data_IF_823986542548
#
_entry.id   IF_823986542548
#
_cell.length_a   1.000
_cell.length_b   1.000
_cell.length_c   1.000
_cell.angle_alpha   90.00
_cell.angle_beta   90.00
_cell.angle_gamma   90.00
#
_symmetry.space_group_name_H-M   'P 1'
#
loop_
_entity.id
_entity.type
_entity.pdbx_description
1 polymer ?
#
# COMPACT_ATOMS: atom_id res chain seq x y z
N UNK A 1 16.94 9.22 -5.40
CA UNK A 1 16.43 8.34 -5.63
C UNK A 1 15.63 8.09 -4.26
N UNK A 2 15.93 8.46 -2.87
CA UNK A 2 14.67 8.42 -2.16
C UNK A 2 13.29 9.16 -2.40
N UNK A 3 13.71 10.19 -2.55
CA UNK A 3 12.53 11.42 -2.70
C UNK A 3 11.49 10.71 -3.72
N UNK A 4 12.06 10.52 -4.97
CA UNK A 4 11.25 9.77 -6.03
C UNK A 4 10.33 8.70 -5.80
N UNK A 5 11.50 7.81 -4.89
CA UNK A 5 10.28 6.33 -4.23
C UNK A 5 9.65 6.99 -3.26
N UNK A 6 9.41 8.14 -2.52
CA UNK A 6 8.75 8.06 -1.60
C UNK A 6 7.31 9.10 -1.99
N UNK A 7 7.45 10.10 -3.57
CA UNK A 7 6.49 10.27 -4.29
C UNK A 7 5.73 9.52 -4.69
N UNK A 8 6.29 8.71 -5.68
CA UNK A 8 5.68 7.06 -6.37
C UNK A 8 5.07 6.31 -5.59
N UNK A 9 5.28 6.17 -4.34
CA UNK A 9 4.88 5.55 -2.96
C UNK A 9 3.49 6.40 -2.73
N UNK A 10 3.59 7.59 -2.60
CA UNK A 10 2.50 8.00 -2.23
C UNK A 10 1.07 8.36 -3.36
N UNK A 11 2.06 8.82 -4.37
CA UNK A 11 1.34 8.59 -5.70
C UNK A 11 0.05 6.84 -5.62
N UNK A 12 0.90 5.83 -5.58
CA UNK A 12 0.33 4.41 -6.07
C UNK A 12 -0.63 4.86 -4.30
N UNK A 13 -0.45 4.94 -3.10
CA UNK A 13 -1.38 5.02 -2.16
C UNK A 13 -2.71 5.71 -2.55
N UNK A 14 -2.67 6.82 -3.38
CA UNK A 14 -3.61 7.14 -3.55
C UNK A 14 -4.50 6.52 -4.53
N UNK A 15 -4.03 5.80 -5.75
CA UNK A 15 -4.60 4.59 -6.94
C UNK A 15 -4.99 3.83 -5.60
N UNK A 16 -4.71 3.34 -4.48
CA UNK A 16 -5.27 2.07 -4.03
C UNK A 16 -6.28 2.90 -3.02
N UNK A 17 -6.19 3.75 -2.35
CA UNK A 17 -7.51 4.35 -1.97
C UNK A 17 -8.76 4.83 -2.85
N UNK A 18 -8.36 5.09 -3.76
CA UNK A 18 -9.36 5.18 -5.21
C UNK A 18 -9.97 3.97 -5.24
N UNK A 19 -9.07 2.70 -5.50
CA UNK A 19 -9.55 1.33 -5.65
C UNK A 19 -10.01 0.38 -4.49
N UNK A 20 -9.80 1.14 -3.28
CA UNK A 20 -10.69 0.71 -2.18
C UNK A 20 -11.85 1.26 -1.89
N UNK A 21 -12.53 2.07 -2.19
CA UNK A 21 -13.68 2.76 -2.70
C UNK A 21 -14.11 2.13 -3.55
N UNK A 22 -13.92 1.58 -4.65
CA UNK A 22 -14.86 1.33 -5.95
C UNK A 22 -15.06 -0.40 -5.09
N UNK A 23 -13.57 -0.47 -4.94
CA UNK A 23 -14.01 -2.13 -4.48
C UNK A 23 -14.65 -2.88 -3.21
N UNK A 24 -15.51 -1.55 -2.86
CA UNK A 24 -16.00 -1.79 -1.43
C UNK A 24 -17.87 -1.62 -1.71
N UNK A 25 -17.95 -0.61 -2.94
CA UNK A 25 -18.98 -0.43 -3.78
C UNK A 25 -19.86 -1.73 -4.35
N UNK A 26 -21.06 -1.88 -3.22
CA UNK A 26 -21.80 -3.04 -3.78
C UNK A 26 -22.94 -3.38 -5.09
N UNK A 27 -22.65 -2.21 -6.10
CA UNK A 27 -23.70 -1.80 -7.02
C UNK A 27 -23.47 -3.34 -7.92
N UNK A 28 -24.92 -3.88 -8.13
CA UNK A 28 -24.82 -4.77 -9.01
C UNK A 28 -25.03 -3.89 -10.68
N UNK A 29 -25.40 -2.64 -10.66
CA UNK A 29 -25.63 -2.04 -11.71
C UNK A 29 -24.50 -1.10 -12.66
N UNK A 30 -23.66 -0.47 -11.73
CA UNK A 30 -22.58 0.18 -11.49
C UNK A 30 -21.00 -0.15 -10.43
N UNK A 31 -21.25 -1.76 -11.64
CA UNK A 31 -19.71 -2.17 -10.90
C UNK A 31 -18.69 -1.53 -11.92
N UNK A 32 -18.18 -0.49 -11.74
CA UNK A 32 -16.84 0.20 -12.48
C UNK A 32 -15.57 -1.09 -12.54
N UNK A 33 -15.99 -1.99 -13.25
CA UNK A 33 -15.36 -3.20 -13.39
C UNK A 33 -13.65 -3.36 -14.35
N UNK A 34 -13.87 -2.40 -15.21
CA UNK A 34 -12.68 -1.83 -16.29
C UNK A 34 -11.48 -0.68 -15.41
N UNK A 35 -12.35 0.02 -14.50
CA UNK A 35 -11.53 0.94 -13.60
C UNK A 35 -11.16 0.55 -12.60
N UNK A 36 -11.61 -0.98 -12.01
CA UNK A 36 -10.90 -1.66 -10.80
C UNK A 36 -9.70 -2.64 -11.73
N UNK A 37 -10.29 -3.18 -12.42
CA UNK A 37 -8.85 -3.93 -13.39
C UNK A 37 -7.73 -3.05 -13.76
N UNK A 38 -7.86 -1.96 -14.47
CA UNK A 38 -6.88 -0.43 -14.90
C UNK A 38 -6.36 -0.57 -13.31
N UNK A 39 -6.82 -0.07 -12.35
CA UNK A 39 -6.36 0.47 -10.84
C UNK A 39 -5.33 -0.61 -10.64
N UNK A 40 -5.83 -1.89 -10.83
CA UNK A 40 -4.97 -3.36 -9.80
C UNK A 40 -3.83 -3.41 -10.83
N UNK A 41 -3.95 -3.10 -12.30
CA UNK A 41 -2.71 -3.61 -13.53
C UNK A 41 -1.48 -2.40 -13.08
N UNK A 42 -2.27 -0.56 -12.84
CA UNK A 42 -1.18 0.02 -12.24
C UNK A 42 -0.76 -0.16 -11.39
N UNK A 43 -1.14 -0.29 -10.20
CA UNK A 43 -0.83 -0.68 -8.60
C UNK A 43 0.13 -1.82 -8.68
N UNK A 44 -0.16 -3.23 -8.87
CA UNK A 44 0.91 -3.95 -9.26
C UNK A 44 2.03 -3.89 -9.40
N UNK A 45 2.34 -3.15 -10.96
CA UNK A 45 3.10 -2.77 -11.61
C UNK A 45 4.29 -1.53 -10.91
N UNK A 46 3.19 -0.72 -10.35
CA UNK A 46 4.09 0.38 -9.44
C UNK A 46 4.69 -0.16 -8.11
N UNK A 47 4.07 -1.31 -7.49
CA UNK A 47 4.53 -1.88 -6.54
C UNK A 47 5.53 -2.57 -6.53
N UNK A 48 5.61 -3.35 -7.84
CA UNK A 48 7.02 -4.19 -8.55
C UNK A 48 7.83 -3.32 -8.42
N UNK A 49 7.69 -1.99 -9.55
CA UNK A 49 8.63 -1.01 -9.60
C UNK A 49 9.09 -0.38 -8.19
N UNK A 50 8.42 0.06 -7.26
CA UNK A 50 8.68 0.29 -6.12
C UNK A 50 10.02 -0.69 -5.53
N UNK A 51 9.05 -1.72 -4.88
CA UNK A 51 10.47 -3.05 -4.47
C UNK A 51 11.75 -2.90 -5.56
N UNK A 52 12.01 -2.92 -6.65
CA UNK A 52 12.78 -2.83 -7.21
C UNK A 52 14.03 -1.67 -7.10
N UNK A 53 13.05 -0.73 -6.89
CA UNK A 53 14.05 0.60 -6.93
C UNK A 53 14.69 0.70 -5.28
N UNK A 54 14.07 0.07 -4.18
CA UNK A 54 14.34 0.21 -2.89
C UNK A 54 14.91 -0.99 -2.66
N UNK A 55 14.92 -2.05 -3.16
CA UNK A 55 15.99 -3.35 -3.26
C UNK A 55 17.84 -2.16 -3.78
N UNK A 56 17.42 -1.45 -5.17
CA UNK A 56 18.68 -0.72 -5.63
C UNK A 56 19.02 0.16 -4.62
N UNK A 57 18.22 1.27 -3.78
CA UNK A 57 18.40 1.86 -2.80
C UNK A 57 19.17 0.85 -1.98
N UNK A 58 18.89 0.06 -1.00
CA UNK A 58 19.61 -0.31 -0.08
C UNK A 58 20.85 -1.18 -0.84
N UNK A 59 21.09 -1.50 -1.87
CA UNK A 59 22.42 -1.86 -2.62
C UNK A 59 23.37 -1.26 -2.78
N UNK A 60 22.77 0.40 -2.63
CA UNK A 60 23.48 1.36 -3.15
C UNK A 60 24.25 2.23 -1.73
N UNK A 61 23.38 1.72 -0.69
CA UNK A 61 23.30 2.23 1.00
C UNK A 61 24.60 1.72 1.25
N UNK A 62 23.90 0.11 1.30
CA UNK A 62 25.28 -1.02 1.49
C UNK A 62 26.74 -0.88 0.82
N UNK A 63 26.34 -0.46 -0.18
CA UNK A 63 27.80 -0.25 -1.10
C UNK A 63 28.63 1.31 -0.30
N UNK A 64 28.04 1.81 -0.15
CA UNK A 64 28.56 3.18 0.56
C UNK A 64 28.68 3.53 1.67
N UNK A 65 28.40 2.26 2.40
CA UNK A 65 28.86 2.07 3.89
C UNK A 65 30.27 2.21 4.60
N UNK A 66 31.25 1.85 3.12
CA UNK A 66 32.82 1.62 3.47
C UNK A 66 33.44 3.13 3.26
N UNK A 67 32.78 4.03 2.91
CA UNK A 67 33.38 5.65 2.42
C UNK A 67 32.33 6.27 3.54
N UNK A 68 31.61 6.19 4.40
CA UNK A 68 30.52 7.33 4.46
C UNK A 68 30.55 7.39 5.68
N UNK A 69 30.72 8.22 6.43
CA UNK A 69 30.47 8.66 7.86
C UNK A 69 29.37 7.77 9.02
N UNK A 70 29.65 7.55 10.34
CA UNK A 70 28.91 6.57 11.00
C UNK A 70 27.07 7.33 10.47
N UNK A 71 26.81 8.17 11.11
CA UNK A 71 25.75 8.93 11.00
C UNK A 71 24.40 9.16 9.55
N UNK A 72 25.85 9.35 8.62
CA UNK A 72 25.03 9.32 7.34
C UNK A 72 24.81 8.20 6.54
N UNK A 73 25.54 6.95 7.13
CA UNK A 73 24.98 5.76 6.90
C UNK A 73 23.77 5.30 7.85
N UNK A 74 23.52 5.41 9.20
CA UNK A 74 22.12 5.41 9.96
C UNK A 74 20.99 5.98 9.48
N UNK A 75 21.27 7.02 9.20
CA UNK A 75 19.94 8.28 8.56
C UNK A 75 19.90 7.15 6.85
N UNK A 76 20.63 6.88 6.43
CA UNK A 76 19.71 6.10 5.12
C UNK A 76 19.43 4.98 5.14
N UNK A 77 20.34 4.08 6.29
CA UNK A 77 19.57 2.76 6.30
C UNK A 77 17.68 3.18 6.97
N UNK A 78 17.82 3.76 7.83
CA UNK A 78 16.26 4.35 8.75
C UNK A 78 15.42 4.89 7.44
N UNK A 79 16.23 5.59 6.86
CA UNK A 79 15.18 5.93 5.32
C UNK A 79 14.44 4.92 4.90
N UNK A 80 15.78 3.73 4.01
CA UNK A 80 15.53 2.53 3.42
C UNK A 80 14.53 2.04 4.32
N UNK A 81 14.38 1.99 5.53
CA UNK A 81 13.27 0.78 6.49
C UNK A 81 12.04 1.59 6.34
N UNK A 82 12.14 2.38 6.37
CA UNK A 82 10.44 3.29 6.49
C UNK A 82 10.20 3.08 5.32
N UNK A 83 10.77 2.99 4.15
CA UNK A 83 10.51 2.66 2.89
C UNK A 83 9.48 2.06 2.39
N UNK A 84 10.49 0.92 3.19
CA UNK A 84 10.25 -0.68 3.55
C UNK A 84 9.21 -0.76 4.10
N UNK A 85 9.19 -0.45 5.26
CA UNK A 85 7.94 -0.52 5.94
C UNK A 85 6.79 0.02 5.70
N UNK A 86 6.41 1.01 5.00
CA UNK A 86 5.26 1.59 4.05
C UNK A 86 5.28 1.23 2.59
N UNK A 87 6.07 0.11 1.75
CA UNK A 87 5.40 -0.76 1.05
C UNK A 87 4.94 -2.10 1.05
N UNK A 88 5.73 -2.60 2.53
CA UNK A 88 4.90 -3.78 3.27
C UNK A 88 3.87 -3.55 3.12
N UNK A 89 3.25 -2.27 3.95
CA UNK A 89 2.05 -2.03 4.17
C UNK A 89 1.09 -1.84 3.04
N UNK A 90 1.43 -1.02 2.31
CA UNK A 90 0.38 -0.95 1.04
C UNK A 90 0.50 -1.72 0.20
N UNK A 91 1.47 -2.81 0.48
CA UNK A 91 1.19 -4.45 -0.24
C UNK A 91 0.21 -5.13 0.28
N UNK A 92 -0.15 -4.91 1.70
CA UNK A 92 -1.08 -5.42 2.56
C UNK A 92 -2.29 -5.04 2.28
N UNK A 93 -2.51 -3.94 2.08
CA UNK A 93 -4.04 -3.07 1.83
C UNK A 93 -3.96 -3.44 0.26
N UNK A 94 -3.32 -3.41 -0.54
CA UNK A 94 -3.98 -3.80 -1.61
C UNK A 94 -4.27 -5.17 -1.48
N UNK A 95 -3.01 -6.40 -1.28
CA UNK A 95 -4.01 -7.65 -0.89
C UNK A 95 -5.11 -7.64 -0.16
N UNK A 96 -5.46 -6.63 0.92
CA UNK A 96 -6.95 -6.86 1.76
C UNK A 96 -8.16 -6.53 0.64
N UNK A 97 -7.97 -5.32 -0.18
CA UNK A 97 -8.93 -5.06 -0.99
C UNK A 97 -9.36 -6.05 -2.24
N UNK A 98 -8.27 -6.75 -2.67
CA UNK A 98 -8.31 -7.79 -3.41
C UNK A 98 -9.20 -8.63 -3.48
N UNK A 99 -8.97 -9.43 -2.07
CA UNK A 99 -9.45 -10.35 -1.27
C UNK A 99 -11.06 -9.93 -1.06
N UNK A 100 -11.10 -8.65 -0.86
CA UNK A 100 -13.16 -8.00 -0.69
C UNK A 100 -13.01 -7.98 -2.03
N UNK A 101 -12.69 -7.85 -3.23
CA UNK A 101 -13.36 -7.98 -4.66
C UNK A 101 -13.18 -9.23 -4.84
N UNK A 102 -12.27 -10.00 -4.49
CA UNK A 102 -13.04 -11.81 -5.35
C UNK A 102 -14.42 -12.21 -4.56
N UNK A 103 -14.03 -11.58 -2.93
CA UNK A 103 -15.73 -12.23 -2.46
C UNK A 103 -16.54 -11.67 -2.72
N UNK A 104 -16.47 -10.16 -3.19
CA UNK A 104 -17.76 -9.66 -4.07
C UNK A 104 -18.38 -10.09 -5.37
N UNK A 105 -17.21 -10.54 -6.14
CA UNK A 105 -17.42 -11.57 -7.29
C UNK A 105 -18.09 -12.76 -7.12
N UNK A 106 -17.75 -13.08 -5.97
CA UNK A 106 -18.03 -14.94 -5.57
C UNK A 106 -19.87 -14.89 -4.92
N UNK A 107 -20.24 -13.66 -4.51
CA UNK A 107 -21.07 -13.58 -3.69
C UNK A 107 -22.22 -13.01 -5.22
N UNK A 108 -21.83 -11.89 -5.98
CA UNK A 108 -22.39 -11.69 -7.55
C UNK A 108 -22.72 -13.46 -8.24
N UNK A 109 -21.75 -14.20 -8.30
CA UNK A 109 -21.90 -15.78 -8.81
C UNK A 109 -22.82 -16.37 -8.47
N UNK A 110 -22.99 -16.39 -7.63
CA UNK A 110 -23.54 -17.32 -6.43
C UNK A 110 -25.04 -16.67 -6.42
N UNK A 111 -25.31 -15.12 -5.88
CA UNK A 111 -27.25 -14.79 -6.35
C UNK A 111 -27.55 -14.87 -7.76
N UNK A 112 -26.63 -14.81 -8.43
CA UNK A 112 -26.82 -14.89 -10.00
C UNK A 112 -27.39 -16.26 -10.57
N UNK A 113 -26.73 -17.53 -9.35
CA UNK A 113 -26.54 -18.64 -9.67
C UNK A 113 -27.89 -19.02 -9.53
N UNK A 114 -28.43 -18.64 -7.73
CA UNK A 114 -29.64 -18.43 -7.55
C UNK A 114 -31.22 -17.99 -8.37
N UNK A 115 -30.44 -17.15 -8.89
CA UNK A 115 -31.62 -16.58 -9.85
C UNK A 115 -32.19 -16.87 -11.13
N UNK A 116 -30.60 -17.40 -11.30
CA UNK A 116 -30.73 -17.77 -13.18
C UNK A 116 -31.60 -19.24 -13.11
N UNK A 117 -31.02 -20.15 -12.18
CA UNK A 117 -31.62 -21.28 -12.12
C UNK A 117 -33.12 -21.37 -12.16
N UNK A 118 -33.73 -20.56 -11.71
CA UNK A 118 -35.16 -20.53 -10.45
C UNK A 118 -36.13 -20.09 -12.07
N UNK A 119 -35.87 -20.02 -13.37
CA UNK A 119 -37.15 -19.42 -14.42
C UNK A 119 -36.92 -20.53 -15.84
N UNK A 120 -35.90 -21.17 -15.54
CA UNK A 120 -36.13 -22.02 -17.07
C UNK A 120 -36.61 -23.34 -16.74
N UNK A 121 -36.86 -23.91 -15.97
CA UNK A 121 -37.47 -25.39 -15.44
C UNK A 121 -39.30 -25.47 -15.34
N UNK A 122 -39.73 -24.81 -15.70
CA UNK A 122 -41.30 -24.87 -15.20
C UNK A 122 -41.95 -23.58 -16.19
N UNK A 123 -42.03 -23.85 -17.61
CA UNK A 123 -42.73 -24.00 -18.52
C UNK A 123 -43.50 -25.08 -19.07
N UNK A 124 -44.91 -25.81 -17.99
CA UNK A 124 -45.27 -26.80 -18.48
C UNK A 124 -46.42 -26.66 -19.67
N UNK A 125 -44.96 -27.20 -21.01
CA UNK A 125 -45.74 -27.70 -22.11
C UNK A 125 -47.34 -28.39 -21.70
N UNK A 126 -48.11 -27.94 -21.58
CA UNK A 126 -49.35 -28.90 -21.66
C UNK A 126 -49.15 -29.72 -22.93
N UNK A 127 -49.28 -31.02 -22.69
CA UNK A 127 -49.72 -31.73 -24.46
C UNK A 127 -51.20 -32.79 -24.07
N UNK A 128 -51.73 -31.34 -24.94
CA UNK A 128 -53.00 -31.89 -24.62
C UNK A 128 -53.41 -32.97 -25.90
N UNK A 129 -53.26 -34.09 -25.39
CA UNK A 129 -53.96 -35.57 -26.15
C UNK A 129 -55.18 -35.74 -25.58
N UNK A 130 -56.15 -35.02 -26.69
CA UNK A 130 -57.17 -36.00 -26.94
C UNK A 130 -58.64 -36.61 -25.97
N UNK A 131 -59.60 -36.09 -26.12
CA UNK A 131 -60.78 -36.76 -25.29
C UNK A 131 -61.77 -35.92 -25.87
N UNK A 132 -62.59 -36.85 -27.02
CA UNK A 132 -64.02 -35.89 -27.06
C UNK A 132 -64.64 -35.59 -26.61
N UNK A 133 -65.41 -34.53 -25.68
CA UNK A 133 -66.45 -34.09 -25.15
C UNK A 133 -67.68 -33.05 -25.71
N UNK A 134 -68.81 -33.57 -26.63
CA UNK A 134 -69.89 -32.83 -26.78
C UNK A 134 -69.93 -31.52 -26.11
N UNK A 135 -70.52 -30.37 -26.94
CA UNK A 135 -70.83 -29.55 -26.90
C UNK A 135 -70.76 -28.11 -27.95
N UNK A 136 -72.00 -28.12 -28.60
CA UNK A 136 -72.24 -27.12 -29.52
C UNK A 136 -71.08 -26.60 -30.55
N UNK A 137 -71.69 -26.73 -32.21
CA UNK A 137 -72.57 -26.15 -33.01
C UNK A 137 -73.05 -24.51 -32.85
N UNK A 138 -72.21 -23.93 -33.35
CA UNK A 138 -72.55 -23.26 -34.84
C UNK A 138 -71.75 -22.00 -35.26
N UNK A 139 -71.92 -21.64 -36.12
CA UNK A 139 -71.59 -20.60 -37.56
C UNK A 139 -69.65 -20.32 -37.49
N UNK A 140 -69.44 -20.59 -38.46
CA UNK A 140 -69.42 -19.76 -39.67
C UNK A 140 -68.28 -18.37 -39.52
N UNK A 141 -66.92 -18.22 -40.08
CA UNK A 141 -66.40 -17.03 -40.82
C UNK A 141 -65.86 -15.53 -39.76
N UNK A 142 -64.64 -15.76 -39.86
CA UNK A 142 -63.56 -14.39 -40.29
C UNK A 142 -62.63 -14.81 -39.86
N UNK A 143 -61.69 -14.80 -40.52
CA UNK A 143 -60.37 -14.05 -40.55
C UNK A 143 -59.56 -13.74 -38.89
N UNK A 144 -57.82 -14.25 -39.16
CA UNK A 144 -56.38 -14.18 -38.05
C UNK A 144 -56.54 -15.46 -38.38
N UNK A 145 -55.65 -15.76 -38.67
CA UNK A 145 -54.50 -17.05 -38.39
C UNK A 145 -53.46 -16.69 -37.11
N UNK A 146 -53.25 -15.97 -36.16
CA UNK A 146 -52.43 -15.61 -35.88
C UNK A 146 -51.48 -16.92 -35.43
N UNK A 147 -50.86 -17.64 -36.14
CA UNK A 147 -49.31 -18.26 -36.01
C UNK A 147 -49.08 -17.98 -35.02
N UNK A 148 -48.77 -18.79 -33.70
CA UNK A 148 -47.54 -18.22 -32.74
C UNK A 148 -46.43 -18.40 -33.40
N UNK A 149 -45.77 -17.49 -33.77
CA UNK A 149 -44.10 -17.94 -34.13
C UNK A 149 -43.71 -18.02 -32.84
N UNK A 150 -43.22 -19.36 -32.68
CA UNK A 150 -42.81 -19.90 -31.79
C UNK A 150 -41.04 -20.37 -31.99
N UNK A 151 -40.82 -20.41 -32.79
CA UNK A 151 -39.71 -20.05 -33.58
C UNK A 151 -38.52 -19.37 -33.64
N UNK A 152 -39.23 -17.68 -33.42
CA UNK A 152 -38.25 -16.54 -33.36
C UNK A 152 -38.23 -16.12 -31.69
N UNK A 153 -38.72 -17.41 -31.17
CA UNK A 153 -38.85 -16.95 -29.67
C UNK A 153 -37.02 -17.69 -28.99
N UNK A 154 -36.93 -18.78 -29.48
CA UNK A 154 -35.91 -19.66 -29.12
C UNK A 154 -34.81 -19.12 -29.59
N UNK A 155 -34.54 -18.56 -31.04
CA UNK A 155 -33.50 -18.05 -31.52
C UNK A 155 -33.07 -16.44 -30.37
N UNK A 156 -34.18 -15.93 -30.06
CA UNK A 156 -33.43 -14.75 -29.46
C UNK A 156 -33.55 -15.62 -27.94
N UNK A 157 -34.13 -16.56 -27.33
CA UNK A 157 -33.20 -17.10 -26.06
C UNK A 157 -31.98 -17.43 -26.08
N UNK A 158 -31.60 -17.89 -27.32
CA UNK A 158 -29.94 -18.66 -27.64
C UNK A 158 -29.07 -17.48 -27.57
N UNK A 159 -29.34 -16.03 -28.14
CA UNK A 159 -28.90 -14.45 -27.84
C UNK A 159 -28.54 -14.47 -26.83
N UNK A 160 -29.65 -14.59 -25.70
CA UNK A 160 -29.50 -14.10 -24.42
C UNK A 160 -28.99 -15.62 -23.25
N UNK A 161 -28.18 -16.25 -23.68
CA UNK A 161 -27.69 -17.42 -23.40
C UNK A 161 -26.50 -16.91 -23.52
N UNK A 162 -25.93 -16.56 -24.40
CA UNK A 162 -24.49 -16.29 -24.65
C UNK A 162 -23.90 -14.68 -24.63
N UNK A 163 -24.79 -14.17 -23.86
CA UNK A 163 -24.19 -12.81 -23.42
C UNK A 163 -24.33 -12.95 -22.23
N UNK A 164 -24.97 -14.17 -21.31
CA UNK A 164 -25.16 -14.14 -20.02
C UNK A 164 -23.29 -14.87 -20.06
N UNK A 165 -23.20 -16.09 -20.86
CA UNK A 165 -21.49 -16.88 -20.37
C UNK A 165 -20.31 -16.11 -21.05
N UNK A 166 -21.03 -14.59 -21.80
CA UNK A 166 -19.57 -13.93 -22.09
C UNK A 166 -19.26 -13.08 -20.64
N UNK A 167 -20.44 -13.13 -20.33
CA UNK A 167 -19.83 -11.89 -18.66
C UNK A 167 -19.65 -13.08 -17.74
N UNK A 168 -19.80 -14.16 -17.92
CA UNK A 168 -19.71 -15.18 -16.88
C UNK A 168 -17.81 -15.29 -16.95
N UNK A 169 -17.57 -15.17 -17.92
CA UNK A 169 -16.04 -16.13 -18.67
C UNK A 169 -15.33 -14.68 -17.71
N UNK A 170 -15.65 -13.85 -18.89
CA UNK A 170 -14.86 -12.38 -18.28
C UNK A 170 -14.94 -12.06 -16.45
N UNK A 171 -15.59 -12.63 -16.11
CA UNK A 171 -15.67 -12.65 -14.28
C UNK A 171 -14.69 -13.64 -14.06
N UNK A 172 -14.75 -14.82 -14.35
CA UNK A 172 -13.65 -15.55 -14.03
C UNK A 172 -12.05 -15.43 -14.48
N UNK A 173 -12.06 -14.74 -15.09
CA UNK A 173 -10.64 -14.54 -16.11
C UNK A 173 -10.24 -13.33 -15.05
N UNK A 174 -10.71 -12.41 -14.38
CA UNK A 174 -10.82 -10.99 -13.37
C UNK A 174 -10.69 -11.81 -12.44
N UNK A 175 -11.04 -12.85 -11.93
CA UNK A 175 -10.48 -13.22 -10.41
C UNK A 175 -9.28 -13.88 -10.68
N UNK A 176 -9.04 -14.78 -11.78
CA UNK A 176 -8.05 -15.80 -12.02
C UNK A 176 -6.38 -14.63 -11.55
N UNK A 177 -6.66 -13.36 -12.55
CA UNK A 177 -5.82 -12.50 -12.76
C UNK A 177 -5.52 -11.78 -11.37
N UNK A 178 -6.46 -11.63 -10.37
CA UNK A 178 -6.59 -11.32 -9.03
C UNK A 178 -5.59 -12.26 -8.05
N UNK A 179 -6.10 -13.25 -8.45
CA UNK A 179 -5.39 -14.61 -7.26
C UNK A 179 -3.92 -14.63 -8.25
N UNK A 180 -3.37 -14.85 -9.35
CA UNK A 180 -2.31 -14.57 -9.58
C UNK A 180 -1.45 -13.22 -9.08
N UNK A 181 -2.27 -12.00 -9.03
CA UNK A 181 -1.49 -10.96 -8.10
C UNK A 181 -1.37 -11.06 -6.86
N UNK A 182 -2.04 -11.76 -6.49
CA UNK A 182 -2.35 -12.00 -4.63
C UNK A 182 -0.67 -13.17 -4.31
N UNK A 183 -0.85 -14.15 -5.24
CA UNK A 183 0.68 -15.03 -5.24
C UNK A 183 1.47 -14.29 -5.59
N UNK A 184 1.70 -13.12 -6.48
CA UNK A 184 2.75 -12.37 -6.17
C UNK A 184 3.52 -11.53 -5.55
N UNK A 185 2.17 -10.99 -4.68
CA UNK A 185 2.51 -10.09 -3.72
C UNK A 185 3.21 -10.92 -2.91
N UNK A 186 2.66 -12.63 -2.46
CA UNK A 186 3.14 -13.06 -1.51
C UNK A 186 4.97 -12.91 -1.62
N UNK A 187 5.56 -13.09 -2.72
CA UNK A 187 6.82 -12.88 -3.16
C UNK A 187 7.53 -11.93 -2.51
N UNK A 188 6.69 -10.73 -3.21
CA UNK A 188 7.50 -9.19 -2.23
C UNK A 188 7.10 -9.23 -0.71
N UNK A 189 6.42 -10.11 -0.38
CA UNK A 189 6.02 -10.40 1.09
C UNK A 189 7.39 -10.89 2.03
N UNK A 190 8.03 -11.69 1.30
CA UNK A 190 8.90 -12.86 1.38
C UNK A 190 10.07 -11.83 1.07
N UNK A 191 10.67 -10.74 0.08
CA UNK A 191 11.84 -10.25 -0.59
C UNK A 191 11.31 -8.89 0.87
N UNK A 192 10.33 -8.26 1.15
CA UNK A 192 10.43 -7.25 2.55
C UNK A 192 11.00 -7.64 3.50
N UNK A 193 10.18 -9.02 3.92
CA UNK A 193 10.75 -9.21 5.12
C UNK A 193 12.47 -9.83 5.50
N UNK A 194 12.49 -10.61 4.59
CA UNK A 194 14.05 -11.00 4.45
C UNK A 194 14.99 -9.33 4.25
N UNK A 195 14.62 -8.31 3.73
CA UNK A 195 15.23 -6.84 3.74
C UNK A 195 15.00 -6.10 5.07
N UNK A 196 13.62 -6.26 5.28
CA UNK A 196 14.12 -5.62 6.64
C UNK A 196 14.49 -6.21 7.93
N UNK A 197 14.41 -8.24 8.38
CA UNK A 197 15.37 -8.44 9.01
C UNK A 197 16.81 -8.27 9.20
N UNK A 198 17.11 -8.06 7.89
CA UNK A 198 18.65 -7.98 7.31
C UNK A 198 19.17 -6.90 8.51
N UNK A 199 18.30 -5.62 8.58
CA UNK A 199 18.41 -4.18 8.77
C UNK A 199 17.73 -4.16 10.57
N UNK A 200 17.03 -4.78 11.14
CA UNK A 200 16.84 -4.58 12.01
C UNK A 200 18.45 -4.84 13.17
N UNK A 201 19.13 -5.87 12.76
CA UNK A 201 20.40 -6.22 13.62
C UNK A 201 21.01 -4.22 13.69
N UNK A 202 20.90 -4.06 12.17
CA UNK A 202 21.46 -2.51 12.37
C UNK A 202 21.22 -1.39 13.18
N UNK A 203 19.73 -1.59 13.50
CA UNK A 203 19.05 -0.57 14.16
C UNK A 203 19.55 -0.54 15.43
N UNK A 204 19.80 -1.55 15.83
CA UNK A 204 19.74 -1.69 17.71
C UNK A 204 21.00 -1.45 17.96
N UNK A 205 22.14 -0.91 16.85
CA UNK A 205 23.28 -0.56 17.27
C UNK A 205 23.11 1.13 16.96
N UNK A 206 21.87 1.46 16.73
CA UNK A 206 21.80 2.93 17.02
C UNK A 206 21.25 3.62 18.43
N UNK A 207 20.31 2.87 19.05
CA UNK A 207 20.33 3.32 20.54
C UNK A 207 22.04 3.17 21.15
N UNK A 208 22.56 2.30 21.06
CA UNK A 208 24.06 2.55 21.64
C UNK A 208 24.57 3.61 20.92
N UNK A 209 24.74 3.76 19.83
CA UNK A 209 25.39 4.82 19.41
C UNK A 209 24.46 6.97 20.17
N UNK A 210 23.43 6.45 20.14
CA UNK A 210 22.75 7.79 21.09
C UNK A 210 23.57 7.80 22.10
N UNK A 211 23.55 6.84 23.05
CA UNK A 211 24.13 6.54 24.30
C UNK A 211 25.65 7.20 24.04
N UNK A 212 26.70 6.66 22.91
CA UNK A 212 27.58 6.77 23.50
C UNK A 212 27.77 8.18 22.47
N UNK A 213 27.05 9.09 21.92
CA UNK A 213 26.94 10.74 21.36
C UNK A 213 26.68 11.19 23.03
N UNK A 214 25.84 11.10 24.11
CA UNK A 214 25.29 11.42 24.89
C UNK A 214 26.58 11.24 26.04
N UNK A 215 27.43 10.42 25.83
CA UNK A 215 28.87 10.08 26.56
C UNK A 215 29.93 11.12 26.30
N UNK A 216 30.12 11.24 25.27
CA UNK A 216 31.22 12.10 24.60
C UNK A 216 30.83 13.85 24.99
N UNK A 217 29.23 13.88 24.71
CA UNK A 217 29.08 15.40 25.24
C UNK A 217 29.01 15.60 26.47
N UNK A 218 28.51 15.01 27.23
CA UNK A 218 28.77 14.65 28.76
C UNK A 218 30.34 14.83 29.33
N UNK A 219 31.13 14.35 28.12
CA UNK A 219 32.71 14.57 28.96
C UNK A 219 32.71 15.39 28.37
N UNK A 220 32.92 16.27 27.32
CA UNK A 220 33.27 17.30 26.58
C UNK A 220 32.56 18.67 27.31
N UNK A 221 31.50 18.61 27.75
CA UNK A 221 31.01 19.61 29.08
C UNK A 221 31.66 19.03 30.03
N UNK A 222 32.12 18.04 31.02
CA UNK A 222 33.09 18.14 32.03
C UNK A 222 34.40 18.70 31.90
N UNK A 223 34.74 18.59 30.92
CA UNK A 223 36.46 19.18 30.27
C UNK A 223 36.31 20.57 30.24
N UNK A 224 35.01 21.48 29.82
CA UNK A 224 34.98 22.64 30.01
C UNK A 224 34.27 23.25 30.92
N UNK A 225 33.26 22.76 31.78
CA UNK A 225 33.78 23.29 33.18
C UNK A 225 35.07 22.94 33.71
N UNK A 226 35.48 22.36 34.06
CA UNK A 226 37.29 22.04 34.78
C UNK A 226 37.77 23.41 33.75
N UNK A 227 38.12 23.53 32.60
CA UNK A 227 39.02 24.40 32.54
C UNK A 227 38.46 25.99 32.60
N UNK A 228 36.80 26.34 32.87
CA UNK A 228 36.29 27.00 33.30
C UNK A 228 36.74 27.38 35.18
N UNK A 229 36.79 26.56 35.64
CA UNK A 229 37.33 26.30 36.93
C UNK A 229 38.85 27.30 37.31
N UNK A 230 39.58 26.48 36.61
CA UNK A 230 41.13 26.62 36.45
C UNK A 230 41.61 27.89 35.84
N UNK A 231 40.78 28.78 35.04
CA UNK A 231 40.95 30.07 34.41
C UNK A 231 40.39 30.87 35.36
N UNK A 232 38.98 31.04 36.39
CA UNK A 232 38.40 31.73 37.37
C UNK A 232 39.10 31.55 38.73
N UNK A 233 40.53 30.77 38.87
CA UNK A 233 41.46 30.45 40.08
C UNK A 233 42.44 31.70 39.76
N UNK A 234 42.96 31.52 38.43
CA UNK A 234 43.68 32.78 37.82
C UNK A 234 43.41 33.83 38.67
N UNK A 235 41.85 34.82 38.94
CA UNK A 235 41.80 35.91 38.87
C UNK A 235 42.24 36.02 40.40
N UNK A 236 42.47 35.25 41.00
CA UNK A 236 42.81 35.58 42.53
C UNK A 236 44.45 35.63 42.14
N UNK A 237 45.09 35.29 41.78
CA UNK A 237 46.97 35.55 41.35
C UNK A 237 47.17 36.75 40.28
N UNK A 238 45.90 37.61 39.56
CA UNK A 238 45.92 38.54 39.11
C UNK A 238 46.19 39.88 39.99
N UNK A 239 45.22 39.47 41.19
CA UNK A 239 44.54 40.56 41.66
C UNK A 239 46.31 40.66 42.86
N UNK A 240 46.84 39.49 43.08
CA UNK A 240 48.22 39.78 43.84
C UNK A 240 49.37 40.69 43.21
N UNK A 241 49.29 39.87 42.22
CA UNK A 241 50.01 40.87 41.22
C UNK A 241 49.74 42.16 41.01
N UNK A 242 48.52 42.66 40.72
CA UNK A 242 48.43 44.00 40.81
C UNK A 242 48.19 45.01 41.70
N UNK A 243 48.29 44.27 43.06
CA UNK A 243 48.28 44.89 44.57
C UNK A 243 49.65 44.92 44.59
N UNK A 244 50.84 43.86 44.26
CA UNK A 244 52.14 44.18 44.45
C UNK A 244 52.42 45.57 43.59
N UNK A 245 52.22 45.60 41.89
CA UNK A 245 52.61 46.92 40.87
C UNK A 245 51.96 48.08 41.65
N UNK A 246 50.47 48.54 42.67
CA UNK A 246 50.52 49.36 43.08
C UNK A 246 51.23 49.81 44.48
N UNK A 247 51.45 48.73 44.92
CA UNK A 247 52.67 48.96 46.00
C UNK A 247 53.48 49.53 45.67
N UNK A 248 54.70 49.18 44.90
CA UNK A 248 55.42 49.68 44.17
C UNK A 248 55.40 50.95 43.40
N UNK A 249 54.26 51.07 43.10
CA UNK A 249 54.23 52.71 42.28
C UNK A 249 53.73 53.82 43.59
N UNK A 250 53.23 53.17 44.37
CA UNK A 250 53.52 54.32 45.73
C UNK A 250 54.64 54.49 46.09
N UNK A 251 55.49 53.39 46.71
CA UNK A 251 56.32 53.66 47.05
C UNK A 251 57.55 54.57 45.48
N UNK A 252 57.37 54.29 44.57
CA UNK A 252 58.37 55.11 43.77
C UNK A 252 57.69 56.46 43.40
N UNK A 253 56.61 57.11 43.56
CA UNK A 253 55.96 58.50 44.05
C UNK A 253 56.56 59.02 44.85
N UNK A 254 56.43 58.18 46.24
CA UNK A 254 56.95 58.90 47.31
C UNK A 254 58.20 58.83 47.86
N UNK A 255 59.37 57.90 46.98
CA UNK A 255 60.64 58.13 47.10
C UNK A 255 61.01 59.09 46.16
N UNK A 256 60.52 58.90 45.17
CA UNK A 256 61.24 59.30 42.92
C UNK A 256 60.96 61.21 43.44
N UNK A 257 59.61 61.12 43.98
CA UNK A 257 59.46 62.97 43.85
C UNK A 257 59.40 63.38 45.21
#
# INVERSE_FOLDING_TARGET
MAKRIGKDLSNTFTKLEKLTILAKRKSLFDDKAVEIEELTYIIKQDINSLNQQIAQLQSFVKARGSQSGRHLQTHSNTVVVSLQSKLASMSNDFKSVLEVRTENLKQQRSRREHFSQGQVSSLPLHHNSMGPSVLFQDDSRRHGDVTIEMDSKVSQQLQLIDEQDSYIQSRADTMQNIESTIVELGSIFQQLAHMVKEQEETIQRIDGNVEDTQLNVEAAHSEILKYFQSVTSNRWLMIKIFLILIVFFIIFVVFLA
#
